data_IF_602316218662
#
_entry.id   IF_602316218662
#
_cell.length_a   1.000
_cell.length_b   1.000
_cell.length_c   1.000
_cell.angle_alpha   90.00
_cell.angle_beta   90.00
_cell.angle_gamma   90.00
#
_symmetry.space_group_name_H-M   'P 1'
#
loop_
_entity.id
_entity.type
_entity.pdbx_description
1 polymer ?
#
# COMPACT_ATOMS: atom_id res chain seq x y z
N UNK A 1 -6.49 4.01 4.81
CA UNK A 1 -6.67 2.78 5.37
C UNK A 1 -6.37 1.58 4.78
N UNK A 2 -5.42 0.58 4.75
CA UNK A 2 -4.51 -0.46 4.25
C UNK A 2 -5.12 -1.70 4.74
N UNK A 3 -5.28 -2.53 3.50
CA UNK A 3 -5.36 -3.61 3.73
C UNK A 3 -4.24 -4.69 3.04
N UNK A 4 -4.11 -5.98 3.78
CA UNK A 4 -2.90 -7.37 3.16
C UNK A 4 -4.03 -8.01 2.75
N UNK A 5 -3.73 -9.33 1.75
CA UNK A 5 -3.91 -10.27 1.37
C UNK A 5 -5.66 -9.85 0.66
N UNK A 6 -5.85 -8.84 0.03
CA UNK A 6 -6.72 -8.51 -1.13
C UNK A 6 -6.99 -9.28 -2.05
N UNK A 7 -6.23 -10.70 -2.39
CA UNK A 7 -6.31 -11.78 -3.19
C UNK A 7 -6.72 -11.07 -4.61
N UNK A 8 -6.62 -9.83 -4.97
CA UNK A 8 -7.30 -9.22 -6.29
C UNK A 8 -5.93 -9.39 -7.65
N UNK A 9 -6.17 -9.49 -8.86
CA UNK A 9 -5.47 -9.34 -10.16
C UNK A 9 -5.35 -8.08 -10.19
N UNK A 10 -4.49 -8.05 -11.08
CA UNK A 10 -4.02 -6.83 -12.13
C UNK A 10 -5.48 -6.70 -13.34
N UNK A 11 -6.16 -8.37 -13.66
CA UNK A 11 -7.27 -8.35 -14.64
C UNK A 11 -8.61 -7.93 -13.92
N UNK A 12 -8.63 -7.46 -12.59
CA UNK A 12 -9.64 -7.00 -11.87
C UNK A 12 -9.65 -5.56 -12.02
N UNK A 13 -11.31 -4.73 -12.21
CA UNK A 13 -11.51 -4.12 -12.34
C UNK A 13 -11.32 -2.91 -10.57
N UNK A 14 -11.21 -1.80 -10.77
CA UNK A 14 -10.39 -0.92 -9.95
C UNK A 14 -12.38 -0.73 -9.38
N UNK A 15 -13.13 -0.13 -10.21
CA UNK A 15 -14.82 -0.10 -10.23
C UNK A 15 -15.25 -1.12 -8.99
N UNK A 16 -15.16 -2.18 -9.07
CA UNK A 16 -15.58 -3.25 -8.23
C UNK A 16 -14.88 -3.33 -6.76
N UNK A 17 -14.11 -2.39 -6.15
CA UNK A 17 -13.17 -2.02 -4.97
C UNK A 17 -13.12 -0.44 -4.54
N UNK A 18 -13.79 0.18 -5.29
CA UNK A 18 -13.74 1.33 -5.41
C UNK A 18 -14.65 1.90 -4.06
N UNK A 19 -14.21 2.74 -3.43
CA UNK A 19 -15.04 3.09 -2.13
C UNK A 19 -15.15 4.52 -2.53
N UNK A 20 -16.63 5.25 -2.28
CA UNK A 20 -16.54 6.74 -2.42
C UNK A 20 -15.78 7.59 -2.10
N UNK A 21 -15.59 8.38 -2.16
CA UNK A 21 -14.47 9.93 -1.70
C UNK A 21 -12.97 8.79 -0.73
N UNK A 22 -12.90 7.54 -1.43
CA UNK A 22 -11.88 7.22 -1.82
C UNK A 22 -10.51 7.03 -2.49
N UNK A 23 -9.24 7.61 -2.76
CA UNK A 23 -8.45 6.87 -3.75
C UNK A 23 -8.22 5.72 -3.41
N UNK A 24 -8.18 4.61 -4.40
CA UNK A 24 -7.85 3.30 -4.19
C UNK A 24 -6.27 2.95 -5.16
N UNK A 25 -5.28 2.91 -4.05
CA UNK A 25 -3.75 2.52 -4.73
C UNK A 25 -3.57 1.16 -4.40
N UNK A 26 -2.91 0.55 -5.23
CA UNK A 26 -3.39 -1.15 -4.90
C UNK A 26 -1.89 -1.78 -5.84
N UNK A 27 -1.64 -2.79 -5.29
CA UNK A 27 -0.22 -3.98 -5.70
C UNK A 27 -1.24 -5.13 -5.67
N UNK A 28 -1.20 -5.57 -7.27
CA UNK A 28 -2.07 -7.02 -7.25
C UNK A 28 -0.91 -7.71 -7.69
N UNK A 29 -1.38 -9.07 -7.53
CA UNK A 29 -1.27 -10.10 -7.46
C UNK A 29 -0.41 -10.77 -9.12
N UNK A 30 0.93 -10.94 -9.64
CA UNK A 30 1.65 -10.92 -11.10
C UNK A 30 1.99 -12.78 -10.54
N UNK A 31 0.70 -13.29 -10.98
CA UNK A 31 1.28 -14.85 -11.06
C UNK A 31 2.54 -15.43 -11.49
N UNK A 32 3.06 -14.92 -12.71
CA UNK A 32 4.44 -15.04 -13.21
C UNK A 32 5.39 -14.63 -12.26
N UNK A 33 5.45 -13.64 -11.75
CA UNK A 33 6.97 -12.98 -11.24
C UNK A 33 6.89 -13.31 -9.63
N UNK A 34 5.58 -13.82 -9.30
CA UNK A 34 5.95 -14.06 -7.43
C UNK A 34 5.44 -15.42 -7.68
N UNK A 35 6.06 -16.38 -7.36
CA UNK A 35 6.41 -17.99 -7.03
C UNK A 35 5.17 -17.95 -6.46
N UNK A 36 3.93 -17.61 -5.91
CA UNK A 36 3.42 -18.09 -4.92
C UNK A 36 2.42 -18.25 -5.37
N UNK A 37 2.19 -20.02 -4.83
CA UNK A 37 0.70 -20.74 -5.11
C UNK A 37 -0.43 -19.81 -4.38
N UNK A 38 -0.85 -19.33 -3.44
CA UNK A 38 -1.47 -18.62 -2.29
C UNK A 38 -1.19 -17.56 -2.01
N UNK A 39 -2.61 -16.65 -1.64
CA UNK A 39 -2.47 -15.74 -0.71
C UNK A 39 -1.78 -14.29 -1.96
N UNK A 40 -1.55 -12.85 -0.68
CA UNK A 40 -1.16 -11.76 -1.14
C UNK A 40 -1.90 -10.68 -1.82
N UNK A 41 -1.48 -9.62 -2.13
CA UNK A 41 -2.10 -8.50 -2.97
C UNK A 41 -2.17 -7.02 -1.20
N UNK A 42 -2.06 -6.44 -1.47
CA UNK A 42 -1.89 -5.04 -0.89
C UNK A 42 -2.87 -3.82 -1.47
N UNK A 43 -3.60 -3.19 -0.70
CA UNK A 43 -4.03 -1.91 -1.46
C UNK A 43 -4.45 -1.31 0.07
N UNK A 44 -4.61 0.07 -0.30
CA UNK A 44 -4.42 1.39 0.32
C UNK A 44 -5.89 2.46 -0.36
N UNK A 45 -6.58 2.74 0.10
CA UNK A 45 -7.39 3.57 0.88
C UNK A 45 -6.68 4.83 0.86
N UNK A 46 -7.14 6.32 0.30
CA UNK A 46 -6.61 7.56 0.80
C UNK A 46 -7.43 8.48 0.63
N UNK A 47 -8.23 8.72 1.81
CA UNK A 47 -9.37 9.22 2.24
C UNK A 47 -9.38 10.97 1.48
N UNK A 48 -9.74 10.95 0.57
CA UNK A 48 -9.84 12.28 -0.54
C UNK A 48 -10.03 13.88 0.33
N UNK A 49 -10.98 13.57 1.76
CA UNK A 49 -11.11 14.91 2.35
C UNK A 49 -10.06 15.01 3.08
N UNK A 50 -9.24 14.21 3.23
CA UNK A 50 -7.66 14.33 4.02
C UNK A 50 -6.36 14.81 3.29
N UNK A 51 -6.61 14.49 1.65
CA UNK A 51 -5.67 14.83 0.86
C UNK A 51 -6.45 14.52 -0.46
N UNK A 52 -5.42 15.56 -0.87
CA UNK A 52 -6.55 15.63 -2.71
C UNK A 52 -5.91 14.21 -3.63
N UNK A 53 -6.59 14.06 -4.26
CA UNK A 53 -6.26 13.10 -5.33
C UNK A 53 -5.55 13.26 -6.31
N UNK A 54 -4.91 14.23 -6.34
CA UNK A 54 -3.79 14.81 -7.03
C UNK A 54 -2.22 14.64 -6.67
N UNK A 55 -2.26 14.79 -5.25
CA UNK A 55 -1.17 14.57 -4.10
C UNK A 55 -0.75 13.34 -3.73
N UNK A 56 -1.17 12.31 -3.98
CA UNK A 56 -0.68 11.09 -3.56
C UNK A 56 -0.41 10.54 -5.23
N UNK A 57 1.00 9.83 -4.86
CA UNK A 57 1.98 9.28 -5.77
C UNK A 57 2.21 7.56 -5.28
N UNK A 58 1.67 7.04 -6.12
CA UNK A 58 2.30 5.41 -5.81
C UNK A 58 4.33 5.60 -6.57
N UNK A 59 4.55 5.30 -5.45
CA UNK A 59 6.04 5.96 -5.50
C UNK A 59 6.82 4.36 -5.92
N UNK A 60 6.83 3.57 -5.21
CA UNK A 60 7.21 1.80 -5.53
C UNK A 60 5.86 0.88 -5.00
N UNK A 61 6.00 -0.34 -5.48
CA UNK A 61 5.45 -1.78 -5.43
C UNK A 61 6.02 -2.91 -5.64
N UNK A 62 6.37 -3.68 -4.44
CA UNK A 62 7.24 -4.86 -4.46
C UNK A 62 6.58 -6.26 -4.35
N UNK A 63 5.97 -6.87 -5.09
CA UNK A 63 5.54 -8.15 -4.76
C UNK A 63 6.50 -9.40 -4.76
N UNK A 64 6.87 -10.13 -3.73
CA UNK A 64 8.06 -10.94 -4.05
C UNK A 64 7.19 -12.44 -3.26
N UNK A 65 8.00 -13.47 -3.33
CA UNK A 65 7.55 -14.82 -2.33
C UNK A 65 7.59 -15.03 -0.97
N UNK A 66 8.41 -14.07 -0.45
CA UNK A 66 8.77 -13.47 0.62
C UNK A 66 8.40 -12.16 1.48
N UNK A 67 7.71 -11.03 0.76
CA UNK A 67 7.62 -9.64 1.08
C UNK A 67 7.21 -9.10 0.00
N UNK A 68 5.84 -8.19 0.26
CA UNK A 68 5.20 -7.64 -0.41
C UNK A 68 5.33 -6.17 0.01
N UNK A 69 5.08 -4.96 -0.97
CA UNK A 69 5.62 -3.47 0.04
C UNK A 69 4.88 -2.76 -1.03
N UNK A 70 3.93 -1.68 -0.77
CA UNK A 70 3.51 -0.62 -1.57
C UNK A 70 3.95 1.00 -0.88
N UNK A 71 4.28 1.57 -1.62
CA UNK A 71 4.95 2.65 -1.12
C UNK A 71 4.14 4.06 -1.61
N UNK A 72 3.29 4.69 -0.80
CA UNK A 72 3.02 5.20 -1.39
C UNK A 72 3.21 7.31 -0.77
N UNK A 73 3.44 8.01 -1.85
CA UNK A 73 3.64 9.15 -1.16
C UNK A 73 2.68 10.26 -1.16
N UNK A 74 2.33 11.03 0.02
CA UNK A 74 1.17 11.48 -0.34
C UNK A 74 1.11 13.21 0.66
N UNK A 75 0.88 13.79 -0.01
CA UNK A 75 0.79 16.00 0.99
C UNK A 75 -0.83 15.95 1.43
N UNK A 76 -1.27 15.40 2.70
CA UNK A 76 -2.31 15.96 3.10
C UNK A 76 -2.52 17.27 3.66
N UNK A 77 -3.94 17.51 3.51
CA UNK A 77 -4.18 19.53 3.63
C UNK A 77 -3.74 20.24 4.51
N UNK A 78 -3.74 19.01 5.67
CA UNK A 78 -3.27 19.48 7.12
C UNK A 78 -1.54 19.18 7.76
N UNK A 79 -1.23 19.08 6.62
CA UNK A 79 0.11 18.72 7.08
C UNK A 79 0.67 20.18 7.10
N UNK A 80 1.94 20.05 7.77
CA UNK A 80 2.44 21.22 8.62
C UNK A 80 3.65 21.51 7.67
N UNK A 81 3.20 23.12 6.95
CA UNK A 81 4.13 23.66 5.91
C UNK A 81 5.73 23.14 5.68
N UNK A 82 6.17 22.61 6.95
CA UNK A 82 7.93 22.28 7.64
C UNK A 82 7.75 21.24 6.44
N UNK A 83 6.89 20.09 6.41
CA UNK A 83 6.73 18.71 5.66
C UNK A 83 6.18 19.06 3.82
N UNK A 84 7.53 18.66 3.50
CA UNK A 84 6.94 18.27 1.82
C UNK A 84 5.81 17.16 1.79
N UNK A 85 6.23 15.91 2.19
CA UNK A 85 4.78 14.94 1.83
C UNK A 85 5.39 13.55 2.95
N UNK A 86 4.11 12.95 2.79
CA UNK A 86 4.06 12.12 4.16
C UNK A 86 4.28 10.47 2.91
N UNK A 87 5.44 9.76 3.15
CA UNK A 87 5.83 8.37 2.90
C UNK A 87 4.53 7.29 3.71
N UNK A 88 3.82 6.59 3.01
CA UNK A 88 3.10 5.98 3.56
C UNK A 88 3.47 4.46 2.91
N UNK A 89 4.08 3.79 3.74
CA UNK A 89 4.61 2.29 3.30
C UNK A 89 3.44 0.94 4.20
N UNK A 90 2.85 0.53 2.99
CA UNK A 90 2.24 -0.81 3.46
C UNK A 90 3.05 -1.99 3.16
N UNK A 91 2.94 -3.09 3.93
CA UNK A 91 4.12 -4.51 4.26
C UNK A 91 3.33 -5.43 4.36
N UNK A 92 3.35 -6.21 3.55
CA UNK A 92 3.35 -8.00 4.12
C UNK A 92 4.02 -8.70 3.98
N UNK A 93 4.33 -9.46 4.96
CA UNK A 93 5.11 -10.54 4.79
C UNK A 93 4.43 -11.93 5.56
N UNK A 94 4.05 -12.84 4.60
CA UNK A 94 3.58 -14.29 4.37
C UNK A 94 4.04 -15.26 5.51
N UNK A 95 5.30 -15.45 6.19
CA UNK A 95 5.95 -15.59 6.88
C UNK A 95 5.45 -15.22 8.29
N UNK A 96 4.45 -15.90 9.20
CA UNK A 96 4.23 -15.32 10.64
C UNK A 96 5.49 -15.33 11.60
N UNK A 97 6.36 -16.37 10.85
CA UNK A 97 7.39 -15.90 12.54
C UNK A 97 8.53 -15.24 11.84
N UNK A 98 9.08 -14.59 10.96
CA UNK A 98 9.44 -13.21 10.25
C UNK A 98 8.62 -12.29 10.67
N UNK A 99 7.30 -11.83 10.35
CA UNK A 99 6.77 -10.68 10.36
C UNK A 99 6.50 -10.73 12.04
N UNK A 100 6.72 -11.99 12.90
CA UNK A 100 6.64 -11.15 14.26
C UNK A 100 8.09 -10.19 14.20
N UNK A 101 9.07 -10.41 14.21
CA UNK A 101 10.20 -10.15 14.04
C UNK A 101 10.53 -8.77 13.39
N UNK A 102 10.11 -8.68 12.41
CA UNK A 102 9.91 -7.14 11.03
C UNK A 102 9.23 -6.65 11.90
N UNK A 103 7.67 -6.59 12.03
CA UNK A 103 6.76 -6.00 12.69
C UNK A 103 7.27 -4.85 13.64
N UNK A 104 8.33 -5.54 14.57
CA UNK A 104 9.03 -4.32 15.38
C UNK A 104 9.84 -3.51 15.49
N UNK A 105 10.15 -3.40 13.91
CA UNK A 105 10.75 -2.51 13.03
C UNK A 105 10.03 -1.48 12.45
N UNK A 106 9.15 -1.83 11.73
CA UNK A 106 8.07 -1.31 11.17
C UNK A 106 7.49 -0.84 11.47
N UNK A 107 7.66 0.43 12.25
CA UNK A 107 7.01 2.19 12.50
C UNK A 107 7.59 3.19 11.83
N UNK A 108 7.95 3.12 10.26
CA UNK A 108 7.97 4.38 9.67
C UNK A 108 6.64 5.63 8.97
N UNK A 109 6.56 5.83 9.66
CA UNK A 109 6.07 7.69 9.08
C UNK A 109 7.27 7.79 8.81
N UNK A 110 7.92 8.02 7.83
CA UNK A 110 8.61 8.85 7.03
C UNK A 110 8.37 10.29 6.67
N UNK A 111 8.26 11.21 7.67
CA UNK A 111 7.84 12.37 7.24
C UNK A 111 9.24 13.43 6.90
N UNK A 112 9.25 13.67 5.73
CA UNK A 112 10.33 13.88 4.60
C UNK A 112 10.17 15.91 5.02
#
# INVERSE_FOLDING_TARGET
MSFSESWQKDTDRDDHVAIDEFKLLRCDRILQNTEKTCGGGLCVYINEKWCHPNNEVLKDHSCSPNLEVLTVSMRPYYLPGEFSHVVFCAVYIPDGSVAKVGSQNCVLLYII
#
